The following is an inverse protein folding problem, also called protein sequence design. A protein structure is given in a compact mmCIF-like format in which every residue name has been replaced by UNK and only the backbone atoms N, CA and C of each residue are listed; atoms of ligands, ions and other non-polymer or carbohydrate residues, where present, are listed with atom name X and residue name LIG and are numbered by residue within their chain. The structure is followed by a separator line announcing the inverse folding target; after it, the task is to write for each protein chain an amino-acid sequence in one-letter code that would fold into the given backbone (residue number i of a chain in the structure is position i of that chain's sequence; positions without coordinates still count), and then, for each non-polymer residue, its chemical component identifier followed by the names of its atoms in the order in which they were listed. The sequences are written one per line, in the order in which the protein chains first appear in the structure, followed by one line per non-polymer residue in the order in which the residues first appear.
data_IF_230350585690
#
_entry.id   IF_230350585690
#
_cell.length_a   1.000
_cell.length_b   1.000
_cell.length_c   1.000
_cell.angle_alpha   90.00
_cell.angle_beta   90.00
_cell.angle_gamma   90.00
#
_symmetry.space_group_name_H-M   'P 1'
#
loop_
_entity.id
_entity.type
_entity.pdbx_description
1 polymer ?
#
# COMPACT_ATOMS: atom_id res chain seq x y z
N UNK A 1 -60.52 -19.46 -35.31
CA UNK A 1 -60.39 -19.97 -34.20
C UNK A 1 -58.81 -19.79 -34.09
N UNK A 2 -57.98 -19.52 -35.09
CA UNK A 2 -56.75 -19.08 -35.18
C UNK A 2 -56.52 -17.41 -33.84
N UNK A 3 -58.13 -16.36 -34.76
CA UNK A 3 -58.15 -15.40 -34.09
C UNK A 3 -58.44 -15.03 -32.53
N UNK A 4 -58.99 -16.06 -32.13
CA UNK A 4 -59.21 -16.21 -30.54
C UNK A 4 -58.33 -16.76 -30.21
N UNK A 5 -56.98 -17.37 -30.42
CA UNK A 5 -56.11 -17.89 -29.42
C UNK A 5 -55.01 -17.28 -30.27
N UNK A 6 -54.45 -15.87 -31.08
CA UNK A 6 -53.91 -14.45 -31.33
C UNK A 6 -54.53 -13.32 -30.05
N UNK A 7 -55.64 -13.31 -29.81
CA UNK A 7 -56.57 -12.80 -29.11
C UNK A 7 -55.89 -12.99 -27.97
N UNK A 8 -56.25 -13.80 -26.80
CA UNK A 8 -55.89 -14.67 -25.88
C UNK A 8 -54.27 -13.95 -25.68
N UNK A 9 -53.63 -14.72 -26.90
CA UNK A 9 -52.05 -14.78 -26.69
C UNK A 9 -51.69 -12.88 -26.40
N UNK A 10 -52.38 -12.05 -27.31
CA UNK A 10 -52.00 -10.61 -26.92
C UNK A 10 -52.40 -10.11 -25.50
N UNK A 11 -53.53 -10.52 -25.22
CA UNK A 11 -53.96 -10.25 -23.99
C UNK A 11 -52.97 -10.36 -22.87
N UNK A 12 -52.47 -11.63 -22.47
CA UNK A 12 -51.89 -11.95 -21.83
C UNK A 12 -50.07 -11.73 -21.61
N UNK A 13 -49.64 -11.72 -23.11
CA UNK A 13 -48.25 -11.10 -23.30
C UNK A 13 -47.62 -9.90 -22.63
N UNK A 14 -48.34 -8.76 -22.09
CA UNK A 14 -48.36 -8.04 -21.26
C UNK A 14 -47.91 -8.27 -19.92
N UNK A 15 -48.49 -9.06 -19.41
CA UNK A 15 -49.00 -9.75 -18.27
C UNK A 15 -47.36 -10.77 -18.20
N UNK A 16 -47.16 -11.36 -18.87
CA UNK A 16 -46.17 -12.80 -19.33
C UNK A 16 -44.67 -11.26 -19.57
N UNK A 17 -44.78 -10.38 -20.04
CA UNK A 17 -43.48 -9.82 -19.96
C UNK A 17 -43.00 -8.67 -18.74
N UNK A 18 -44.01 -8.31 -18.08
CA UNK A 18 -43.92 -7.53 -16.73
C UNK A 18 -44.20 -8.96 -15.73
N UNK A 19 -44.18 -10.31 -15.08
CA UNK A 19 -43.69 -10.73 -14.93
C UNK A 19 -42.31 -11.81 -14.80
N UNK A 20 -41.79 -11.89 -16.50
CA UNK A 20 -40.36 -11.98 -16.70
C UNK A 20 -39.51 -10.95 -16.21
N UNK A 21 -40.14 -9.57 -16.67
CA UNK A 21 -39.03 -8.08 -15.95
C UNK A 21 -39.13 -8.22 -14.41
N UNK A 22 -40.16 -8.46 -13.66
CA UNK A 22 -39.88 -8.66 -12.59
C UNK A 22 -39.29 -9.38 -11.63
N UNK A 23 -39.58 -10.82 -12.13
CA UNK A 23 -38.38 -12.36 -11.82
C UNK A 23 -36.49 -11.71 -11.89
N UNK A 24 -36.57 -11.06 -13.49
CA UNK A 24 -35.54 -10.72 -13.56
C UNK A 24 -34.71 -9.28 -12.82
N UNK A 25 -35.35 -8.53 -12.41
CA UNK A 25 -35.11 -7.31 -11.70
C UNK A 25 -34.68 -8.17 -10.08
N UNK A 26 -35.56 -8.91 -9.45
CA UNK A 26 -35.92 -9.77 -8.63
C UNK A 26 -34.24 -10.19 -8.65
N UNK A 27 -33.89 -10.98 -9.33
CA UNK A 27 -32.51 -11.52 -9.34
C UNK A 27 -31.24 -10.61 -9.74
N UNK A 28 -31.67 -9.16 -10.32
CA UNK A 28 -30.47 -8.33 -10.44
C UNK A 28 -30.31 -8.11 -8.63
N UNK A 29 -31.56 -7.89 -8.16
CA UNK A 29 -31.24 -6.95 -7.05
C UNK A 29 -31.00 -7.81 -5.76
N UNK A 30 -30.89 -9.17 -5.92
CA UNK A 30 -30.23 -10.05 -4.80
C UNK A 30 -29.25 -10.16 -5.45
N UNK A 31 -28.46 -10.26 -6.67
CA UNK A 31 -27.02 -10.19 -6.60
C UNK A 31 -26.75 -8.64 -6.03
N UNK A 32 -27.35 -7.64 -6.27
CA UNK A 32 -26.62 -5.91 -6.09
C UNK A 32 -26.39 -6.63 -4.62
N UNK A 33 -27.32 -7.13 -3.48
CA UNK A 33 -27.27 -6.99 -2.26
C UNK A 33 -26.32 -7.81 -2.28
N UNK A 34 -25.95 -9.46 -2.68
CA UNK A 34 -24.53 -9.92 -2.53
C UNK A 34 -23.66 -9.87 -2.22
N UNK A 35 -23.06 -8.99 -3.81
CA UNK A 35 -22.40 -8.05 -4.14
C UNK A 35 -21.39 -7.23 -3.12
N UNK A 36 -22.68 -6.53 -2.88
CA UNK A 36 -22.62 -5.02 -1.54
C UNK A 36 -22.29 -5.51 -0.29
N UNK A 37 -22.99 -7.21 0.63
CA UNK A 37 -22.71 -7.69 1.31
C UNK A 37 -21.42 -8.13 1.30
N UNK A 38 -20.57 -8.56 0.23
CA UNK A 38 -19.55 -8.89 -0.15
C UNK A 38 -18.49 -7.57 0.31
N UNK A 39 -18.64 -6.73 0.18
CA UNK A 39 -17.95 -5.45 -0.38
C UNK A 39 -18.17 -5.16 0.95
N UNK A 40 -19.34 -4.72 2.08
CA UNK A 40 -19.16 -4.68 3.13
C UNK A 40 -18.62 -5.15 3.89
N UNK A 41 -18.65 -6.52 4.09
CA UNK A 41 -17.79 -7.53 4.60
C UNK A 41 -16.34 -7.53 4.27
N UNK A 42 -15.75 -7.01 3.14
CA UNK A 42 -14.26 -6.42 2.88
C UNK A 42 -13.90 -5.33 3.62
N UNK A 43 -14.72 -4.02 3.85
CA UNK A 43 -14.58 -2.66 4.23
C UNK A 43 -14.14 -2.79 5.35
N UNK A 44 -15.00 -3.66 6.54
CA UNK A 44 -14.45 -4.16 7.78
C UNK A 44 -13.32 -4.95 8.04
N UNK A 45 -12.78 -5.84 7.06
CA UNK A 45 -11.71 -6.08 6.96
C UNK A 45 -10.49 -5.36 6.12
N UNK A 46 -10.81 -4.30 5.61
CA UNK A 46 -9.62 -3.12 5.54
C UNK A 46 -9.47 -2.28 6.59
N UNK A 47 -10.22 -1.50 7.39
CA UNK A 47 -10.21 -0.95 8.45
C UNK A 47 -9.42 -1.83 9.66
N UNK A 48 -9.45 -3.00 9.75
CA UNK A 48 -9.03 -4.07 10.95
C UNK A 48 -7.59 -4.31 10.17
N UNK A 49 -7.38 -4.53 9.10
CA UNK A 49 -5.95 -4.28 8.48
C UNK A 49 -5.20 -3.26 8.27
N UNK A 50 -5.75 -2.57 8.08
CA UNK A 50 -5.16 -0.73 8.30
C UNK A 50 -4.12 -0.50 9.40
N UNK A 51 -5.09 -0.91 10.78
CA UNK A 51 -4.98 -0.65 11.82
C UNK A 51 -3.83 -1.44 12.40
N UNK A 52 -4.13 -2.89 11.64
CA UNK A 52 -3.07 -4.35 12.25
C UNK A 52 -1.49 -4.04 11.45
N UNK A 53 -1.65 -3.08 10.29
CA UNK A 53 -0.28 -2.62 9.53
C UNK A 53 0.12 -1.27 10.19
N UNK A 54 -0.49 -0.69 10.26
CA UNK A 54 -0.15 0.22 11.59
C UNK A 54 0.84 -0.17 13.17
N UNK A 55 0.36 -0.82 13.55
CA UNK A 55 0.80 -1.57 14.43
C UNK A 55 2.05 -2.57 14.04
N UNK A 56 2.23 -3.19 12.75
CA UNK A 56 2.89 -3.89 12.34
C UNK A 56 4.28 -3.21 11.74
N UNK A 57 4.22 -1.73 11.42
CA UNK A 57 5.03 -0.55 11.04
C UNK A 57 5.72 -0.02 12.02
N UNK A 58 5.08 0.05 13.06
CA UNK A 58 5.53 0.81 14.67
C UNK A 58 6.47 -0.29 14.98
N UNK A 59 5.99 -1.58 15.10
CA UNK A 59 6.85 -3.07 15.59
C UNK A 59 7.83 -3.29 14.72
N UNK A 60 7.73 -3.32 13.22
CA UNK A 60 9.07 -3.40 12.56
C UNK A 60 10.04 -1.96 12.94
N UNK A 61 9.76 -0.49 12.77
CA UNK A 61 10.34 0.63 12.99
C UNK A 61 11.42 0.40 14.95
N UNK A 62 10.77 -0.49 15.77
CA UNK A 62 11.26 -0.35 16.76
C UNK A 62 12.01 -1.76 17.33
N UNK A 63 11.28 -3.02 16.77
CA UNK A 63 11.43 -4.05 16.51
C UNK A 63 13.50 -4.49 16.62
N UNK A 64 13.78 -3.90 15.38
CA UNK A 64 15.21 -3.81 15.56
C UNK A 64 16.15 -3.00 16.99
N UNK A 65 15.84 -2.35 17.15
CA UNK A 65 16.49 -1.54 18.40
C UNK A 65 15.97 -2.44 19.57
N UNK A 66 15.35 -2.60 20.16
CA UNK A 66 14.69 -3.58 21.13
C UNK A 66 15.36 -4.70 21.06
N UNK A 67 15.56 -5.40 19.85
CA UNK A 67 16.15 -7.03 19.41
C UNK A 67 17.17 -6.69 20.01
N UNK A 68 17.60 -5.81 19.56
CA UNK A 68 19.73 -5.20 19.83
C UNK A 68 20.11 -5.00 21.23
N UNK A 69 19.26 -4.24 22.12
CA UNK A 69 19.36 -3.59 23.35
C UNK A 69 18.77 -4.59 24.17
N UNK A 70 17.56 -4.97 24.07
CA UNK A 70 16.19 -6.21 25.03
C UNK A 70 17.28 -6.90 25.36
N UNK A 71 16.72 -7.44 26.93
CA UNK A 71 16.71 -9.32 27.32
C UNK A 71 16.53 -10.20 26.28
N UNK A 72 16.95 -11.42 26.64
CA UNK A 72 16.48 -12.27 26.17
C UNK A 72 14.79 -12.26 25.93
N UNK A 73 14.15 -11.98 27.14
CA UNK A 73 12.63 -12.15 27.16
C UNK A 73 12.04 -11.50 26.05
N UNK A 74 12.53 -10.22 25.88
CA UNK A 74 12.22 -9.07 25.04
C UNK A 74 12.58 -9.70 23.42
N UNK A 75 13.74 -10.24 23.19
CA UNK A 75 13.83 -11.21 22.27
C UNK A 75 13.02 -12.43 21.47
N UNK A 76 12.42 -12.86 22.75
CA UNK A 76 11.43 -13.99 22.65
C UNK A 76 10.42 -13.26 21.99
N UNK A 77 9.79 -12.44 22.33
CA UNK A 77 8.33 -11.46 22.24
C UNK A 77 8.52 -11.24 20.65
N UNK A 78 9.33 -10.32 20.67
CA UNK A 78 9.81 -9.84 19.12
C UNK A 78 9.80 -10.80 18.20
N UNK A 79 10.05 -12.26 18.24
CA UNK A 79 9.97 -13.11 17.62
C UNK A 79 8.88 -13.89 17.76
N UNK A 80 8.22 -14.12 18.53
CA UNK A 80 6.61 -14.77 18.53
C UNK A 80 5.92 -13.62 17.97
N UNK A 81 6.00 -12.22 17.81
CA UNK A 81 5.14 -11.03 17.15
C UNK A 81 5.46 -11.34 15.81
N UNK A 82 7.04 -11.94 15.23
CA UNK A 82 7.15 -11.42 13.87
C UNK A 82 6.46 -13.14 13.03
N UNK A 83 6.12 -13.93 13.83
CA UNK A 83 5.64 -15.15 12.75
C UNK A 83 5.42 -16.17 13.75
N UNK A 84 4.71 -17.38 13.31
CA UNK A 84 4.40 -18.65 13.61
C UNK A 84 5.53 -19.30 13.75
N UNK A 85 5.62 -20.90 14.01
CA UNK A 85 6.48 -21.67 13.71
C UNK A 85 7.91 -21.97 13.28
N UNK A 86 8.33 -20.99 14.87
CA UNK A 86 9.99 -21.18 15.19
C UNK A 86 10.53 -21.79 15.47
N UNK A 87 11.04 -22.81 14.11
CA UNK A 87 11.99 -24.01 14.55
C UNK A 87 13.17 -23.55 14.32
N UNK A 88 14.31 -23.74 15.33
CA UNK A 88 15.57 -23.64 15.75
C UNK A 88 16.26 -25.02 15.01
N UNK A 89 16.68 -25.50 14.12
CA UNK A 89 17.87 -26.34 12.99
C UNK A 89 18.98 -26.02 12.66
N UNK A 90 19.87 -26.48 12.77
CA UNK A 90 21.27 -26.14 12.62
C UNK A 90 22.28 -24.87 13.17
N UNK A 91 21.47 -24.13 13.85
CA UNK A 91 21.83 -22.65 14.60
C UNK A 91 20.64 -21.76 13.39
N UNK A 92 20.10 -22.41 12.78
CA UNK A 92 19.56 -21.35 12.15
C UNK A 92 17.72 -21.31 12.19
N UNK A 93 17.49 -20.68 12.52
CA UNK A 93 16.15 -20.00 13.25
C UNK A 93 15.30 -19.78 11.71
N UNK A 94 14.18 -20.43 11.54
CA UNK A 94 13.35 -20.49 10.63
C UNK A 94 11.77 -19.98 11.40
N UNK A 95 11.43 -18.98 10.56
CA UNK A 95 10.01 -18.44 11.00
C UNK A 95 9.36 -18.17 9.66
N UNK A 96 8.04 -18.90 10.18
CA UNK A 96 6.65 -18.41 8.78
C UNK A 96 6.00 -16.95 9.52
N UNK A 97 6.35 -15.72 8.33
CA UNK A 97 6.52 -14.71 8.62
C UNK A 97 4.79 -14.68 7.77
N UNK A 98 3.97 -13.38 8.25
CA UNK A 98 2.73 -13.02 7.96
C UNK A 98 2.65 -12.78 6.48
N UNK A 99 1.83 -13.07 5.72
CA UNK A 99 1.66 -12.44 3.77
C UNK A 99 2.41 -10.89 3.91
N UNK A 100 2.03 -10.07 5.15
CA UNK A 100 2.52 -8.80 4.58
C UNK A 100 3.25 -8.34 4.74
N UNK A 101 4.47 -8.99 5.71
CA UNK A 101 5.76 -8.94 5.78
C UNK A 101 6.12 -9.55 4.90
N UNK A 102 5.98 -10.52 4.34
CA UNK A 102 6.73 -10.79 2.97
C UNK A 102 6.50 -10.49 2.02
N UNK A 103 5.97 -9.74 1.55
CA UNK A 103 5.25 -8.46 0.17
C UNK A 103 6.46 -7.51 0.79
N UNK A 104 6.48 -6.23 1.58
CA UNK A 104 7.45 -5.74 2.06
C UNK A 104 8.81 -5.88 1.98
N UNK A 105 9.00 -7.62 2.58
CA UNK A 105 10.23 -8.08 2.11
C UNK A 105 10.56 -8.11 0.85
N UNK A 106 9.79 -8.39 -0.27
CA UNK A 106 10.22 -8.50 -1.98
C UNK A 106 9.96 -7.07 -2.18
N UNK A 107 9.32 -5.61 -1.55
CA UNK A 107 9.49 -4.61 -2.19
C UNK A 107 10.41 -4.01 -1.62
N UNK A 108 11.79 -4.38 -0.61
CA UNK A 108 12.74 -3.56 0.04
C UNK A 108 13.95 -3.84 -0.89
N UNK A 109 14.29 -4.50 -2.06
CA UNK A 109 15.11 -4.91 -2.62
C UNK A 109 15.04 -3.39 -3.89
N UNK A 110 13.72 -3.37 -4.29
CA UNK A 110 13.53 -2.50 -5.64
C UNK A 110 13.55 -1.04 -4.98
N UNK A 111 12.40 -0.69 -3.26
CA UNK A 111 12.85 0.48 -2.73
C UNK A 111 14.03 0.82 -2.67
N UNK A 112 15.26 0.00 -2.06
CA UNK A 112 16.73 0.08 -1.75
C UNK A 112 17.39 0.85 -3.61
N UNK A 113 16.97 0.23 -4.49
CA UNK A 113 17.53 0.74 -5.50
C UNK A 113 16.99 1.66 -5.94
N UNK A 114 15.67 2.38 -5.68
CA UNK A 114 15.41 3.99 -5.58
C UNK A 114 16.30 4.60 -4.68
N UNK A 115 15.72 4.42 -3.69
CA UNK A 115 17.04 5.14 -2.49
C UNK A 115 18.37 5.39 -3.35
N UNK A 116 18.91 4.25 -3.39
CA UNK A 116 20.53 4.33 -3.84
C UNK A 116 20.88 5.26 -4.99
N UNK A 117 19.50 5.27 -5.80
CA UNK A 117 19.74 6.28 -7.15
C UNK A 117 19.34 7.84 -6.96
N UNK A 118 18.14 7.93 -5.47
CA UNK A 118 18.44 9.33 -5.06
C UNK A 118 19.73 10.26 -4.25
N UNK A 119 20.53 9.18 -4.04
CA UNK A 119 21.68 9.45 -3.10
C UNK A 119 22.96 10.15 -4.36
N UNK A 120 22.80 11.77 -3.96
CA UNK A 120 23.54 12.19 -5.42
C UNK A 120 24.34 11.38 -5.20
N UNK A 121 25.60 10.61 -6.30
CA UNK A 121 27.04 10.49 -6.40
C UNK A 121 27.74 11.32 -5.42
N UNK A 122 28.85 11.02 -4.80
CA UNK A 122 29.38 11.10 -3.66
C UNK A 122 30.67 12.23 -4.41
N UNK A 123 30.42 12.53 -6.01
CA UNK A 123 31.21 13.21 -7.06
C UNK A 123 30.31 15.38 -7.10
N UNK A 124 29.31 14.97 -5.67
CA UNK A 124 28.97 16.44 -5.87
C UNK A 124 30.20 17.34 -5.91
N UNK A 125 29.72 18.59 -6.31
CA UNK A 125 30.92 19.36 -6.34
C UNK A 125 30.91 20.53 -4.92
N UNK A 126 32.08 20.12 -4.62
CA UNK A 126 32.24 20.96 -3.04
C UNK A 126 31.38 22.29 -3.05
N UNK A 127 31.25 23.10 -2.52
CA UNK A 127 30.69 24.60 -2.31
C UNK A 127 31.56 25.58 -2.91
N UNK A 128 32.95 25.33 -2.78
CA UNK A 128 34.22 25.77 -3.71
C UNK A 128 34.31 25.43 -4.82
N UNK A 129 33.94 24.36 -5.40
CA UNK A 129 33.84 23.82 -6.79
C UNK A 129 32.67 24.90 -7.72
N UNK A 130 31.40 24.58 -7.14
CA UNK A 130 30.25 25.23 -7.62
C UNK A 130 30.63 26.93 -7.72
N UNK A 131 31.06 27.14 -6.47
CA UNK A 131 31.35 28.94 -6.69
C UNK A 131 32.44 28.79 -7.73
N UNK A 132 33.33 28.05 -7.93
CA UNK A 132 34.55 28.35 -9.13
C UNK A 132 33.64 28.46 -10.64
N UNK A 133 32.80 27.65 -10.38
CA UNK A 133 32.09 27.22 -12.17
C UNK A 133 30.96 28.74 -12.08
N UNK A 134 30.26 29.31 -10.86
CA UNK A 134 29.65 30.23 -11.19
C UNK A 134 29.93 31.41 -11.52
N UNK A 135 31.05 32.34 -10.64
CA UNK A 135 32.09 33.08 -11.07
C UNK A 135 32.53 33.07 -12.51
N UNK A 136 32.55 31.70 -12.99
CA UNK A 136 32.76 31.90 -14.78
C UNK A 136 31.51 32.11 -16.08
N UNK A 137 30.64 31.99 -14.94
CA UNK A 137 29.35 32.32 -16.09
C UNK A 137 29.18 33.27 -16.47
N UNK A 138 29.00 34.36 -17.38
CA UNK A 138 28.57 35.65 -17.72
C UNK A 138 27.13 35.91 -17.36
N UNK A 139 26.52 35.28 -16.98
CA UNK A 139 25.00 35.09 -16.85
C UNK A 139 24.56 35.05 -15.22
N UNK A 140 25.30 34.57 -15.07
CA UNK A 140 25.28 34.54 -12.97
C UNK A 140 26.45 34.85 -12.51
N UNK A 141 26.33 36.53 -12.10
CA UNK A 141 27.07 37.16 -10.92
C UNK A 141 27.07 36.71 -9.83
N UNK A 142 28.62 36.89 -9.34
CA UNK A 142 28.68 36.75 -7.96
C UNK A 142 27.71 37.01 -7.15
N UNK A 143 26.97 36.34 -6.65
CA UNK A 143 26.16 36.15 -5.91
C UNK A 143 26.63 37.65 -4.53
N UNK A 144 26.00 38.47 -4.13
CA UNK A 144 26.26 39.28 -2.80
C UNK A 144 26.05 38.89 -2.34
N UNK A 145 26.62 38.50 -1.62
CA UNK A 145 26.62 37.56 0.35
C UNK A 145 25.99 39.09 0.71
N UNK A 146 24.79 38.45 1.52
CA UNK A 146 23.79 39.25 2.30
C UNK A 146 23.87 39.72 3.59
N UNK A 147 25.20 40.06 3.61
CA UNK A 147 25.99 40.80 4.84
C UNK A 147 27.27 41.89 4.20
N UNK A 148 26.54 42.62 3.02
CA UNK A 148 27.18 43.74 2.39
C UNK A 148 27.61 44.84 3.59
N UNK A 149 28.98 44.84 3.83
CA UNK A 149 29.35 45.76 5.06
C UNK A 149 29.42 46.78 4.57
N UNK A 150 28.95 47.90 5.20
CA UNK A 150 28.60 49.55 4.89
C UNK A 150 30.26 49.89 4.22
N UNK A 151 29.86 50.86 2.89
CA UNK A 151 31.10 51.74 2.56
C UNK A 151 31.48 52.68 3.11
N UNK A 152 32.30 52.97 4.25
CA UNK A 152 32.65 54.00 4.56
C UNK A 152 32.85 55.52 3.64
#
# INVERSE_FOLDING_TARGET
MWDTLLGITLLFAPFLLLSKFTEKKQGIKEEKDRLKGLIDGSDKNVDDWLERVEVLLEFAETAKRRFTEGNLQIKKEILASLGSNLVLEDGVLRIETQKPLRIIQKAVPEINRLYKRFEPIRNGLTKVQIGKIFSQSPVLLPGSDSNRRPID
#
